data_IF_855510011453
#
_entry.id   IF_855510011453
#
_cell.length_a   1.000
_cell.length_b   1.000
_cell.length_c   1.000
_cell.angle_alpha   90.00
_cell.angle_beta   90.00
_cell.angle_gamma   90.00
#
_symmetry.space_group_name_H-M   'P 1'
#
loop_
_entity.id
_entity.type
_entity.pdbx_description
1 polymer ?
#
# COMPACT_ATOMS: atom_id res chain seq x y z
N UNK A 1 25.63 -41.40 -18.88
CA UNK A 1 24.21 -40.32 -18.86
C UNK A 1 23.66 -40.32 -17.52
N UNK A 2 23.22 -41.31 -17.17
CA UNK A 2 21.73 -41.56 -16.19
C UNK A 2 21.68 -41.10 -14.80
N UNK A 3 23.10 -40.75 -14.01
CA UNK A 3 23.33 -40.19 -12.98
C UNK A 3 23.47 -38.50 -13.23
N UNK A 4 23.45 -37.66 -14.19
CA UNK A 4 23.06 -36.06 -14.67
C UNK A 4 21.99 -35.79 -14.81
N UNK A 5 21.15 -36.62 -15.67
CA UNK A 5 19.84 -37.26 -15.45
C UNK A 5 19.04 -36.53 -13.95
N UNK A 6 19.33 -37.88 -13.45
CA UNK A 6 18.86 -37.72 -12.05
C UNK A 6 19.33 -36.13 -11.10
N UNK A 7 20.06 -35.90 -10.99
CA UNK A 7 20.92 -34.66 -10.69
C UNK A 7 20.42 -33.47 -10.87
N UNK A 8 19.90 -33.12 -12.84
CA UNK A 8 19.33 -32.14 -13.64
C UNK A 8 17.80 -32.39 -12.87
N UNK A 9 16.92 -33.73 -12.66
CA UNK A 9 15.61 -33.57 -12.38
C UNK A 9 15.33 -32.89 -10.97
N UNK A 10 16.44 -33.11 -9.85
CA UNK A 10 16.26 -33.34 -8.61
C UNK A 10 16.45 -31.66 -8.37
N UNK A 11 16.96 -30.97 -9.12
CA UNK A 11 17.33 -29.39 -9.63
C UNK A 11 16.02 -28.59 -10.20
N UNK A 12 15.48 -29.02 -10.99
CA UNK A 12 13.90 -28.65 -11.64
C UNK A 12 13.32 -28.61 -10.06
N UNK A 13 13.32 -29.70 -9.71
CA UNK A 13 12.08 -30.23 -8.29
C UNK A 13 11.95 -28.80 -7.27
N UNK A 14 13.39 -28.76 -7.33
CA UNK A 14 13.44 -27.11 -6.18
C UNK A 14 13.43 -26.16 -6.79
N UNK A 15 13.35 -25.82 -8.38
CA UNK A 15 13.04 -24.49 -8.43
C UNK A 15 11.53 -24.16 -9.13
N UNK A 16 10.74 -24.87 -9.09
CA UNK A 16 9.03 -25.31 -8.94
C UNK A 16 8.76 -25.02 -7.61
N UNK A 17 9.72 -25.72 -6.65
CA UNK A 17 8.51 -25.35 -5.59
C UNK A 17 8.72 -23.64 -5.02
N UNK A 18 9.48 -22.72 -5.36
CA UNK A 18 9.36 -21.73 -5.07
C UNK A 18 8.34 -20.55 -6.11
N UNK A 19 7.57 -21.07 -6.84
CA UNK A 19 6.78 -20.41 -7.38
C UNK A 19 5.27 -20.55 -7.10
N UNK A 20 4.76 -21.22 -6.48
CA UNK A 20 3.26 -21.43 -6.33
C UNK A 20 3.39 -21.84 -4.57
N UNK A 21 3.20 -20.30 -3.90
CA UNK A 21 3.21 -20.16 -2.40
C UNK A 21 2.88 -18.58 -1.70
N UNK A 22 2.40 -18.05 -2.62
CA UNK A 22 1.40 -16.86 -1.60
C UNK A 22 -0.16 -16.55 -2.07
N UNK A 23 -1.58 -17.37 -1.56
CA UNK A 23 -2.46 -16.86 -1.46
C UNK A 23 -3.15 -17.33 -0.58
N UNK A 24 -3.30 -16.13 0.16
CA UNK A 24 -4.17 -16.97 1.72
C UNK A 24 -4.63 -15.16 2.56
N UNK A 25 -6.32 -15.18 2.57
CA UNK A 25 -6.59 -14.21 3.45
C UNK A 25 -6.34 -14.34 4.28
N UNK A 26 -5.68 -13.15 5.52
CA UNK A 26 -6.11 -12.75 6.61
C UNK A 26 -4.86 -13.36 7.59
N UNK A 27 -4.01 -12.90 7.84
CA UNK A 27 -3.24 -12.33 9.04
C UNK A 27 -1.68 -12.39 9.27
N UNK A 28 -1.28 -11.21 9.31
CA UNK A 28 0.48 -10.82 9.65
C UNK A 28 1.46 -10.46 8.94
N UNK A 29 0.92 -8.93 8.48
CA UNK A 29 2.48 -8.26 8.16
C UNK A 29 3.70 -8.59 7.50
N UNK A 30 3.92 -7.77 6.84
CA UNK A 30 5.17 -7.02 6.14
C UNK A 30 6.07 -7.90 4.44
N UNK A 31 6.23 -7.33 3.89
CA UNK A 31 7.30 -6.69 3.04
C UNK A 31 8.29 -7.72 2.14
N UNK A 32 9.01 -7.49 1.00
CA UNK A 32 8.30 -6.57 -0.17
C UNK A 32 9.06 -7.34 -1.56
N UNK A 33 8.86 -6.99 -3.00
CA UNK A 33 7.78 -5.96 -3.33
C UNK A 33 7.87 -6.52 -4.77
N UNK A 34 6.61 -6.55 -5.38
CA UNK A 34 6.25 -6.41 -6.74
C UNK A 34 4.63 -6.53 -6.73
N UNK A 35 4.10 -6.23 -5.38
CA UNK A 35 2.46 -5.93 -5.94
C UNK A 35 1.96 -4.79 -6.48
N UNK A 36 0.88 -5.44 -7.72
CA UNK A 36 -0.37 -4.84 -7.99
C UNK A 36 -0.49 -5.00 -7.11
N UNK A 37 -1.13 -3.78 -6.09
CA UNK A 37 -2.17 -3.56 -5.44
C UNK A 37 -3.59 -3.02 -6.21
N UNK A 38 -4.16 -4.58 -6.08
CA UNK A 38 -5.45 -4.93 -6.53
C UNK A 38 -6.03 -4.27 -5.42
N UNK A 39 -6.97 -2.92 -5.39
CA UNK A 39 -7.91 -2.78 -4.75
C UNK A 39 -9.30 -3.37 -5.20
N UNK A 40 -9.23 -4.26 -3.90
CA UNK A 40 -10.65 -5.24 -4.49
C UNK A 40 -11.65 -4.19 -4.01
N UNK A 41 -12.35 -3.28 -5.07
CA UNK A 41 -13.69 -2.73 -5.27
C UNK A 41 -15.06 -3.23 -4.28
N UNK A 42 -15.19 -3.43 -2.91
CA UNK A 42 -15.62 -3.39 -2.62
C UNK A 42 -16.09 -1.48 -1.86
N UNK A 43 -17.49 -0.99 -2.72
CA UNK A 43 -17.93 0.07 -1.73
C UNK A 43 -18.13 0.62 -0.73
N UNK A 44 -17.08 0.60 0.23
CA UNK A 44 -17.24 1.09 1.40
C UNK A 44 -16.92 2.62 1.52
N UNK A 45 -18.34 3.00 2.67
CA UNK A 45 -18.49 4.78 2.49
C UNK A 45 -16.90 4.92 2.39
N UNK A 46 -16.67 6.60 2.15
CA UNK A 46 -15.51 7.12 2.18
C UNK A 46 -14.91 7.15 3.73
N UNK A 47 -13.73 7.35 3.89
CA UNK A 47 -13.37 7.48 5.76
C UNK A 47 -13.24 8.82 5.79
N UNK A 48 -13.49 9.69 6.76
CA UNK A 48 -14.16 11.45 6.56
C UNK A 48 -12.80 11.52 7.74
N UNK A 49 -12.11 12.19 7.60
CA UNK A 49 -10.79 12.76 8.12
C UNK A 49 -11.29 14.13 7.91
N UNK A 50 -10.97 14.90 9.13
CA UNK A 50 -10.62 16.65 8.93
C UNK A 50 -9.29 16.54 10.16
N UNK A 51 -8.86 17.02 9.07
CA UNK A 51 -7.01 17.87 9.46
C UNK A 51 -6.77 19.28 9.82
N UNK A 52 -6.37 19.43 11.07
CA UNK A 52 -6.33 20.76 11.27
C UNK A 52 -4.51 21.38 10.98
N UNK A 53 -4.86 22.15 10.34
CA UNK A 53 -3.76 22.99 10.01
C UNK A 53 -3.18 24.41 10.92
N UNK A 54 -2.20 24.33 11.77
CA UNK A 54 -2.10 24.96 12.44
C UNK A 54 -0.40 26.15 11.92
N UNK A 55 -0.11 25.75 11.03
CA UNK A 55 1.41 26.57 10.26
C UNK A 55 0.76 26.55 9.15
N UNK A 56 0.56 27.20 7.74
CA UNK A 56 0.69 27.15 6.50
C UNK A 56 2.20 27.50 6.46
N UNK A 57 2.99 26.64 6.18
CA UNK A 57 4.28 26.34 5.41
C UNK A 57 4.76 25.21 3.90
N UNK A 58 5.62 26.39 3.48
CA UNK A 58 6.60 25.32 2.30
C UNK A 58 7.11 23.91 2.69
N UNK A 59 6.94 23.78 3.74
CA UNK A 59 7.05 22.22 4.38
C UNK A 59 6.03 21.14 3.79
N UNK A 60 4.44 21.34 3.93
CA UNK A 60 3.41 21.11 3.61
C UNK A 60 3.29 21.32 1.83
N UNK A 61 3.67 21.74 1.28
CA UNK A 61 3.33 21.56 -0.05
C UNK A 61 3.16 20.51 -0.86
N UNK A 62 3.77 18.97 -0.42
CA UNK A 62 3.57 17.52 -1.05
C UNK A 62 1.90 17.72 -0.25
N UNK A 63 1.33 18.03 1.10
CA UNK A 63 0.40 17.38 1.76
C UNK A 63 -0.75 18.46 0.52
N UNK A 64 -0.70 19.61 0.25
CA UNK A 64 -1.61 20.18 -0.75
C UNK A 64 -1.58 19.87 -1.83
N UNK A 65 -0.49 19.32 -2.62
CA UNK A 65 -0.48 19.20 -3.95
C UNK A 65 -0.86 17.16 -4.09
N UNK A 66 -1.18 16.62 -2.88
CA UNK A 66 -1.90 15.47 -2.53
C UNK A 66 -3.12 15.53 -2.98
N UNK A 67 -3.64 16.80 -2.31
CA UNK A 67 -5.42 17.46 -1.87
C UNK A 67 -5.58 17.77 -3.51
N UNK A 68 -5.01 18.84 -3.96
CA UNK A 68 -4.94 19.27 -5.47
C UNK A 68 -4.96 18.53 -6.75
N UNK A 69 -4.37 17.29 -6.51
CA UNK A 69 -4.09 15.80 -7.13
C UNK A 69 -5.14 15.28 -6.99
N UNK A 70 -6.31 15.20 -5.47
CA UNK A 70 -7.20 14.26 -6.19
C UNK A 70 -7.16 12.83 -5.11
N UNK A 71 -5.39 12.53 -5.04
CA UNK A 71 -4.57 10.87 -4.28
C UNK A 71 -5.85 10.71 -2.86
N UNK A 72 -6.17 11.76 -1.89
CA UNK A 72 -7.22 11.08 -0.91
C UNK A 72 -8.32 10.06 -1.61
N UNK A 73 -9.02 10.82 -2.01
CA UNK A 73 -10.28 10.31 -3.26
C UNK A 73 -10.19 8.70 -3.89
N UNK A 74 -9.40 9.02 -4.17
CA UNK A 74 -8.34 7.75 -5.06
C UNK A 74 -8.76 6.63 -3.96
N UNK A 75 -7.84 6.84 -2.91
CA UNK A 75 -7.67 5.58 -1.82
C UNK A 75 -9.03 6.03 -0.82
N UNK A 76 -10.30 6.41 -1.51
CA UNK A 76 -11.75 6.55 -1.01
C UNK A 76 -11.71 7.17 0.53
N UNK A 77 -10.63 8.23 0.45
CA UNK A 77 -10.57 9.41 1.62
C UNK A 77 -11.24 10.56 1.38
N UNK A 78 -12.51 10.81 2.62
CA UNK A 78 -13.31 12.41 2.37
C UNK A 78 -12.40 13.29 3.46
N UNK A 79 -11.33 13.89 2.67
CA UNK A 79 -10.27 14.41 3.48
C UNK A 79 -10.86 15.95 3.63
N UNK A 80 -11.20 16.74 5.03
CA UNK A 80 -11.08 18.07 5.05
C UNK A 80 -10.13 18.82 5.73
N UNK A 81 -9.65 19.91 5.22
CA UNK A 81 -8.52 20.67 5.59
C UNK A 81 -9.01 21.91 6.31
N UNK A 82 -9.08 21.94 8.02
CA UNK A 82 -9.00 22.91 8.65
C UNK A 82 -8.22 24.11 9.27
N UNK A 83 -8.20 25.37 9.34
CA UNK A 83 -7.32 26.26 9.65
C UNK A 83 -7.27 26.04 11.54
N UNK A 84 -6.68 25.62 12.23
CA UNK A 84 -6.47 25.53 13.49
C UNK A 84 -5.66 26.69 14.16
N UNK A 85 -6.37 26.65 15.41
CA UNK A 85 -5.60 28.00 16.34
C UNK A 85 -4.47 27.20 16.84
N UNK A 86 -3.23 27.29 17.24
CA UNK A 86 -2.34 26.76 18.36
C UNK A 86 -2.63 26.47 19.38
N UNK A 87 -1.83 25.75 20.61
CA UNK A 87 -2.56 25.49 22.05
C UNK A 87 -1.83 26.72 22.67
N UNK A 88 -2.26 28.05 22.60
CA UNK A 88 -2.05 28.82 23.55
C UNK A 88 -3.73 28.95 24.04
N UNK A 89 -3.59 28.31 25.44
CA UNK A 89 -4.28 28.45 26.08
C UNK A 89 -3.67 28.69 28.09
#
# INVERSE_FOLDING_TARGET
MKKQLLTSLFAFLLVFSLCMGCSKAETGDKTTASDSFEVSSQKTSPVKITLNEVAHSVFYAPLYVAIEKGYFKDENIDLTLVTGFGDDA
#
